data_IF_616894046408
#
_entry.id   IF_616894046408
#
_cell.length_a   1.000
_cell.length_b   1.000
_cell.length_c   1.000
_cell.angle_alpha   90.00
_cell.angle_beta   90.00
_cell.angle_gamma   90.00
#
_symmetry.space_group_name_H-M   'P 1'
#
loop_
_entity.id
_entity.type
_entity.pdbx_description
1 polymer ?
#
# COMPACT_ATOMS: atom_id res chain seq x y z
N UNK A 1 60.42 -49.17 20.96
CA UNK A 1 58.67 -48.54 21.62
C UNK A 1 58.39 -47.52 20.61
N UNK A 2 57.35 -47.75 19.37
CA UNK A 2 57.58 -46.57 18.49
C UNK A 2 56.04 -45.80 19.52
N UNK A 3 56.39 -44.21 19.29
CA UNK A 3 55.42 -43.76 20.33
C UNK A 3 54.95 -42.89 19.18
N UNK A 4 52.95 -42.72 18.71
CA UNK A 4 52.51 -42.86 18.01
C UNK A 4 51.64 -41.35 18.06
N UNK A 5 52.00 -40.45 18.00
CA UNK A 5 51.43 -38.71 18.49
C UNK A 5 50.31 -38.75 17.44
N UNK A 6 48.86 -38.83 18.17
CA UNK A 6 47.63 -38.49 17.16
C UNK A 6 47.65 -36.66 17.46
N UNK A 7 47.66 -36.01 16.33
CA UNK A 7 47.47 -34.94 15.94
C UNK A 7 45.64 -34.94 15.81
N UNK A 8 44.78 -34.19 16.45
CA UNK A 8 43.96 -33.97 16.29
C UNK A 8 43.52 -32.49 15.93
N UNK A 9 43.20 -32.33 14.45
CA UNK A 9 42.40 -31.20 13.57
C UNK A 9 41.22 -30.95 13.86
N UNK A 10 41.43 -29.88 14.56
CA UNK A 10 39.88 -29.20 14.88
C UNK A 10 39.58 -28.70 13.60
N UNK A 11 38.53 -29.22 12.82
CA UNK A 11 38.08 -28.23 11.81
C UNK A 11 36.81 -27.53 12.62
N UNK A 12 37.25 -26.10 12.50
CA UNK A 12 36.05 -25.11 13.14
C UNK A 12 35.22 -24.89 11.44
N UNK A 13 34.65 -25.07 11.37
CA UNK A 13 33.18 -24.92 11.16
C UNK A 13 32.75 -23.70 11.37
N UNK A 14 33.21 -22.19 11.07
CA UNK A 14 32.13 -20.94 10.93
C UNK A 14 30.95 -21.07 10.10
N UNK A 15 29.91 -21.57 10.70
CA UNK A 15 28.44 -21.14 10.39
C UNK A 15 28.13 -19.61 9.88
N UNK A 16 28.27 -19.30 8.92
CA UNK A 16 27.94 -18.17 8.10
C UNK A 16 26.45 -18.00 8.17
N UNK A 17 26.03 -17.16 9.02
CA UNK A 17 24.80 -17.03 9.49
C UNK A 17 24.22 -15.53 8.02
N UNK A 18 23.56 -16.02 7.26
CA UNK A 18 22.74 -14.97 6.31
C UNK A 18 21.53 -14.51 6.70
N UNK A 19 21.88 -13.41 7.23
CA UNK A 19 20.28 -12.78 7.61
C UNK A 19 20.10 -12.13 6.60
N UNK A 20 18.77 -12.87 6.16
CA UNK A 20 17.74 -12.46 5.27
C UNK A 20 17.35 -10.92 6.02
N UNK A 21 17.96 -9.83 5.29
CA UNK A 21 16.62 -8.85 5.59
C UNK A 21 15.25 -9.02 5.50
N UNK A 22 14.55 -8.83 6.56
CA UNK A 22 13.28 -9.26 6.14
C UNK A 22 13.02 -8.00 5.17
N UNK A 23 12.27 -8.76 3.96
CA UNK A 23 11.65 -7.82 2.99
C UNK A 23 10.71 -6.85 3.68
N UNK A 24 10.83 -5.42 3.36
CA UNK A 24 9.73 -4.17 3.95
C UNK A 24 8.27 -4.95 3.33
N UNK A 25 7.20 -4.72 4.77
CA UNK A 25 6.07 -4.86 4.45
C UNK A 25 5.00 -3.56 4.55
N UNK A 26 3.63 -3.24 3.99
CA UNK A 26 2.96 -2.03 4.15
C UNK A 26 3.18 -1.75 5.43
N UNK A 27 3.51 -2.60 6.61
CA UNK A 27 2.87 -2.22 8.34
C UNK A 27 4.48 -1.33 8.29
N UNK A 28 5.63 -1.17 7.42
CA UNK A 28 6.45 -0.51 8.20
C UNK A 28 6.63 1.06 7.80
N UNK A 29 5.25 1.01 6.63
CA UNK A 29 4.87 2.95 6.91
C UNK A 29 3.40 3.39 7.71
N UNK A 30 4.33 4.79 7.77
CA UNK A 30 3.53 5.57 8.25
C UNK A 30 3.38 7.18 7.78
N UNK A 31 2.11 7.67 7.28
CA UNK A 31 2.38 8.22 6.62
C UNK A 31 1.24 9.76 6.94
N UNK A 32 1.15 10.95 6.77
CA UNK A 32 0.34 11.74 7.65
C UNK A 32 -1.30 11.86 6.72
N UNK A 33 -2.50 11.96 7.18
CA UNK A 33 -3.74 11.85 7.01
C UNK A 33 -3.63 13.22 6.21
N UNK A 34 -5.12 13.45 5.83
CA UNK A 34 -5.72 14.57 5.14
C UNK A 34 -6.13 15.85 6.47
N UNK A 35 -6.58 15.27 7.38
CA UNK A 35 -6.74 15.89 8.63
C UNK A 35 -6.34 16.00 9.53
N UNK A 36 -4.42 16.17 9.34
CA UNK A 36 -3.23 16.36 10.38
C UNK A 36 -2.93 15.10 11.39
N UNK A 37 -4.35 14.08 11.00
CA UNK A 37 -3.31 12.97 12.25
C UNK A 37 -2.25 12.29 11.27
N UNK A 38 -2.12 10.98 11.42
CA UNK A 38 -1.22 10.07 11.15
C UNK A 38 -1.85 8.64 11.05
N UNK A 39 -1.86 8.33 9.46
CA UNK A 39 -2.02 6.49 9.70
C UNK A 39 -0.94 5.99 9.38
N UNK A 40 -0.94 5.17 10.73
CA UNK A 40 0.12 3.98 11.16
C UNK A 40 -0.71 2.43 10.15
N UNK A 41 -0.02 2.01 9.67
CA UNK A 41 -0.21 0.79 8.90
C UNK A 41 -0.39 -0.15 9.55
N UNK A 42 1.31 -0.23 10.58
CA UNK A 42 1.52 -1.36 11.41
C UNK A 42 -0.45 -1.55 12.64
N UNK A 43 -1.15 0.05 12.55
CA UNK A 43 -2.68 -0.70 13.50
C UNK A 43 -3.52 -1.67 12.37
N UNK A 44 -3.21 -1.88 11.13
CA UNK A 44 -3.91 -2.80 10.10
C UNK A 44 -3.84 -3.99 9.94
N UNK A 45 -2.92 -4.71 11.02
CA UNK A 45 -2.53 -6.07 10.68
C UNK A 45 -3.90 -6.62 10.98
N UNK A 46 -3.71 -7.75 10.28
CA UNK A 46 -4.66 -8.85 10.39
C UNK A 46 -6.25 -8.38 9.71
N UNK A 47 -5.73 -7.16 8.88
CA UNK A 47 -7.02 -6.70 7.68
C UNK A 47 -6.39 -6.73 6.66
N UNK A 48 -7.18 -7.07 5.59
CA UNK A 48 -6.49 -6.46 4.14
C UNK A 48 -6.49 -5.43 3.83
N UNK A 49 -6.32 -4.42 3.34
CA UNK A 49 -5.67 -3.55 3.01
C UNK A 49 -5.89 -3.14 1.47
N UNK A 50 -6.75 -2.56 1.19
CA UNK A 50 -7.03 -1.44 -0.56
C UNK A 50 -6.03 -0.38 -0.43
N UNK A 51 -5.01 -0.33 -1.10
CA UNK A 51 -5.16 1.32 -1.12
C UNK A 51 -5.40 1.89 -2.83
N UNK A 52 -5.61 2.70 -2.83
CA UNK A 52 -6.23 3.73 -3.94
C UNK A 52 -5.39 5.11 -3.98
N UNK A 53 -4.88 5.32 -5.08
CA UNK A 53 -4.52 6.73 -5.64
C UNK A 53 -5.61 7.57 -6.05
N UNK A 54 -6.53 8.64 -5.64
CA UNK A 54 -7.55 9.40 -6.29
C UNK A 54 -7.01 10.59 -6.33
N UNK A 55 -8.70 10.98 -7.35
CA UNK A 55 -8.22 12.69 -7.65
C UNK A 55 -9.89 12.87 -7.84
N UNK A 56 -9.91 14.55 -7.41
CA UNK A 56 -11.31 15.19 -6.83
C UNK A 56 -11.71 15.47 -8.40
N UNK A 57 -11.17 16.01 -9.66
CA UNK A 57 -11.55 16.01 -10.90
C UNK A 57 -11.72 15.34 -12.12
N UNK A 58 -10.99 14.02 -11.70
CA UNK A 58 -10.98 12.84 -12.77
C UNK A 58 -12.70 12.40 -13.30
N UNK A 59 -12.30 11.51 -14.58
CA UNK A 59 -13.95 11.11 -14.94
C UNK A 59 -13.91 9.74 -14.17
N UNK A 60 -13.33 9.18 -12.95
CA UNK A 60 -13.56 8.30 -12.67
C UNK A 60 -13.72 8.48 -10.77
N UNK A 61 -14.12 9.56 -10.94
CA UNK A 61 -13.77 10.29 -8.83
C UNK A 61 -15.31 9.95 -8.73
N UNK A 62 -16.21 9.19 -9.43
CA UNK A 62 -17.38 8.55 -9.13
C UNK A 62 -17.06 7.36 -8.27
N UNK A 63 -15.84 6.64 -8.10
CA UNK A 63 -15.56 5.20 -7.68
C UNK A 63 -15.34 5.37 -5.96
N UNK A 64 -15.42 6.62 -5.69
CA UNK A 64 -15.68 7.29 -4.05
C UNK A 64 -16.77 6.61 -3.41
N UNK A 65 -18.36 6.66 -4.31
CA UNK A 65 -19.21 6.07 -3.53
C UNK A 65 -18.61 4.48 -3.52
N UNK A 66 -18.77 3.53 -4.35
CA UNK A 66 -17.98 2.39 -4.28
C UNK A 66 -17.46 2.11 -3.40
N UNK A 67 -15.72 2.76 -3.06
CA UNK A 67 -14.89 2.61 -2.39
C UNK A 67 -15.91 2.68 -0.81
N UNK A 68 -16.64 3.86 -0.47
CA UNK A 68 -17.45 3.81 0.47
C UNK A 68 -18.34 2.69 0.90
N UNK A 69 -19.11 2.19 0.15
CA UNK A 69 -19.84 0.93 0.31
C UNK A 69 -18.79 -0.18 0.53
N UNK A 70 -17.85 -0.23 -0.30
CA UNK A 70 -16.89 -1.29 0.05
C UNK A 70 -16.41 -1.66 1.77
N UNK A 71 -15.97 -0.18 2.09
CA UNK A 71 -15.67 -0.01 3.28
C UNK A 71 -16.51 -0.21 3.92
N UNK A 72 -18.00 0.16 3.75
CA UNK A 72 -19.07 0.03 5.02
C UNK A 72 -18.96 -1.79 5.35
N UNK A 73 -19.09 -2.38 4.09
CA UNK A 73 -19.66 -3.25 3.53
C UNK A 73 -18.64 -4.88 4.20
N UNK A 74 -17.40 -4.24 4.57
CA UNK A 74 -16.09 -5.06 4.65
C UNK A 74 -15.24 -4.70 5.75
N UNK A 75 -15.92 -3.75 6.61
CA UNK A 75 -15.02 -3.02 7.96
C UNK A 75 -14.75 -3.45 9.05
N UNK A 76 -14.69 -4.95 8.71
CA UNK A 76 -14.45 -5.73 10.04
C UNK A 76 -12.86 -6.33 9.40
N UNK A 77 -13.05 -6.70 8.19
CA UNK A 77 -11.81 -7.10 7.46
C UNK A 77 -10.90 -6.68 6.73
N UNK A 78 -11.58 -5.16 6.21
CA UNK A 78 -10.78 -4.51 4.99
C UNK A 78 -10.84 -3.11 5.54
N UNK A 79 -9.57 -2.30 5.21
CA UNK A 79 -9.44 -1.34 5.58
C UNK A 79 -9.25 -0.49 4.48
N UNK A 80 -9.58 0.42 4.24
CA UNK A 80 -9.34 1.49 2.49
C UNK A 80 -8.54 2.25 2.65
N UNK A 81 -7.77 2.64 2.15
CA UNK A 81 -6.43 3.85 2.22
C UNK A 81 -6.37 4.66 1.11
N UNK A 82 -7.29 6.04 0.80
CA UNK A 82 -7.22 6.61 -0.11
C UNK A 82 -5.89 7.43 0.15
N UNK A 83 -5.22 7.94 -1.12
CA UNK A 83 -4.35 8.87 -1.50
C UNK A 83 -4.70 9.55 -3.05
N UNK A 84 -4.72 11.53 -2.41
CA UNK A 84 -4.86 12.29 -3.69
C UNK A 84 -3.55 12.03 -4.32
N UNK A 85 -3.77 12.56 -5.06
CA UNK A 85 -2.02 12.60 -6.11
C UNK A 85 -2.57 13.68 -7.39
N UNK A 86 -1.49 14.42 -7.83
CA UNK A 86 -2.11 15.12 -8.92
C UNK A 86 -1.13 15.29 -10.11
N UNK A 87 -0.73 14.02 -10.06
CA UNK A 87 -0.02 13.51 -11.17
C UNK A 87 -0.38 13.38 -11.90
N UNK A 88 -1.72 13.82 -12.19
CA UNK A 88 -2.48 12.88 -13.71
C UNK A 88 -3.60 14.37 -14.22
N UNK A 89 -3.05 15.60 -14.99
CA UNK A 89 -3.63 16.59 -15.47
C UNK A 89 -4.08 17.48 -14.72
N UNK A 90 -3.20 17.44 -13.53
CA UNK A 90 -3.74 18.42 -12.15
C UNK A 90 -5.56 17.78 -11.74
N UNK A 91 -5.39 16.88 -11.95
CA UNK A 91 -7.18 16.48 -11.24
C UNK A 91 -6.94 16.40 -9.84
N UNK A 92 -6.04 16.70 -9.27
CA UNK A 92 -6.07 16.94 -7.64
C UNK A 92 -5.72 18.22 -6.94
N UNK A 93 -5.99 19.34 -7.78
CA UNK A 93 -5.57 20.59 -7.32
C UNK A 93 -5.60 21.20 -5.70
N UNK A 94 -6.66 20.64 -5.16
CA UNK A 94 -7.07 21.41 -3.89
C UNK A 94 -5.81 20.99 -2.89
N UNK A 95 -6.03 21.63 -1.83
CA UNK A 95 -4.95 21.66 -0.32
C UNK A 95 -5.36 20.32 0.18
N UNK A 96 -4.88 19.58 0.76
CA UNK A 96 -5.34 18.60 2.34
C UNK A 96 -6.98 18.53 2.56
N UNK A 97 -7.55 19.80 3.42
CA UNK A 97 -8.60 20.20 3.82
C UNK A 97 -9.30 20.58 3.00
N UNK A 98 -9.35 21.21 1.26
CA UNK A 98 -10.32 21.04 0.51
C UNK A 98 -11.00 19.87 -0.17
N UNK A 99 -10.09 19.09 -0.13
CA UNK A 99 -10.17 17.51 -0.62
C UNK A 99 -10.98 16.57 0.76
N UNK A 100 -10.47 17.11 1.79
CA UNK A 100 -10.97 16.20 2.87
C UNK A 100 -12.89 16.47 2.86
N UNK A 101 -12.87 17.98 3.00
CA UNK A 101 -14.04 18.79 2.71
C UNK A 101 -15.03 17.68 1.44
N UNK A 102 -14.20 17.64 -0.12
CA UNK A 102 -14.52 17.14 -1.16
C UNK A 102 -14.81 15.85 -0.52
N UNK A 103 -14.34 15.17 -0.29
CA UNK A 103 -14.78 13.73 -0.14
C UNK A 103 -15.99 13.44 0.84
N UNK A 104 -16.06 13.95 2.03
CA UNK A 104 -17.22 14.12 3.12
C UNK A 104 -18.30 14.39 2.64
N UNK A 105 -18.38 15.68 2.05
CA UNK A 105 -19.73 16.65 1.49
C UNK A 105 -20.13 15.48 0.40
N UNK A 106 -19.21 14.97 -0.78
CA UNK A 106 -19.97 14.88 -1.96
C UNK A 106 -20.02 12.97 -1.83
N UNK A 107 -19.23 12.54 -1.17
CA UNK A 107 -19.49 10.60 -1.56
C UNK A 107 -19.35 10.38 0.09
N UNK A 108 -19.42 11.03 1.31
CA UNK A 108 -19.37 10.46 2.83
C UNK A 108 -18.16 9.60 2.86
N UNK A 109 -17.21 10.10 2.53
CA UNK A 109 -15.43 9.28 2.25
C UNK A 109 -15.92 9.07 4.01
N UNK A 110 -15.49 8.32 4.82
CA UNK A 110 -15.19 7.56 6.43
C UNK A 110 -13.85 7.19 6.33
N UNK A 111 -13.48 6.41 5.38
CA UNK A 111 -12.56 5.42 5.35
C UNK A 111 -11.29 6.40 5.55
N UNK A 112 -10.11 5.98 6.09
CA UNK A 112 -8.90 6.94 6.39
C UNK A 112 -8.59 7.33 4.37
N UNK A 113 -8.29 8.68 4.63
CA UNK A 113 -7.18 9.14 3.80
C UNK A 113 -6.10 10.14 3.70
N UNK A 114 -5.34 9.43 3.53
CA UNK A 114 -3.62 10.31 3.19
C UNK A 114 -3.60 12.02 3.02
N UNK A 115 -2.84 12.54 3.18
CA UNK A 115 -2.29 13.86 2.79
C UNK A 115 -1.94 13.44 1.36
N UNK A 116 -2.27 14.45 0.65
CA UNK A 116 -1.88 14.80 -0.97
C UNK A 116 -0.23 14.64 -1.17
N UNK A 117 0.10 12.69 -2.20
CA UNK A 117 1.41 12.98 -2.27
C UNK A 117 1.52 12.52 -3.54
N UNK A 118 2.70 12.37 -4.54
CA UNK A 118 3.21 12.46 -5.52
C UNK A 118 3.57 10.64 -5.66
N UNK A 119 2.42 10.04 -6.54
CA UNK A 119 2.62 8.52 -7.22
C UNK A 119 3.58 7.89 -7.87
N UNK A 120 3.80 8.68 -8.70
CA UNK A 120 4.75 8.78 -9.96
C UNK A 120 6.22 9.70 -9.73
N UNK A 121 7.09 9.71 -10.87
CA UNK A 121 8.16 10.33 -11.21
C UNK A 121 9.14 10.52 -10.22
N UNK A 122 9.95 11.61 -10.43
CA UNK A 122 11.18 12.00 -9.59
C UNK A 122 10.87 12.28 -8.17
N UNK A 123 9.79 12.54 -7.62
CA UNK A 123 8.83 12.61 -6.64
C UNK A 123 7.99 11.99 -5.80
N UNK A 124 8.64 10.53 -6.21
CA UNK A 124 7.13 9.37 -5.39
C UNK A 124 7.05 9.21 -4.19
N UNK A 125 6.16 9.15 -3.45
CA UNK A 125 6.38 8.95 -2.80
C UNK A 125 6.61 7.49 -1.72
N UNK A 126 7.74 7.65 -0.75
CA UNK A 126 8.16 6.31 -0.29
C UNK A 126 7.49 4.72 -0.62
N UNK A 127 6.25 5.15 0.24
CA UNK A 127 5.25 4.42 0.07
C UNK A 127 4.69 3.45 -1.56
N UNK A 128 4.57 4.64 -2.18
CA UNK A 128 4.34 3.94 -3.61
C UNK A 128 5.47 3.69 -4.67
N UNK A 129 6.42 3.88 -4.56
CA UNK A 129 7.88 3.30 -4.65
C UNK A 129 8.10 1.88 -4.19
N UNK A 130 7.75 1.46 -2.73
CA UNK A 130 7.19 -0.21 -2.49
C UNK A 130 6.09 -0.67 -3.37
N UNK A 131 5.31 -0.52 -3.59
CA UNK A 131 4.04 -0.53 -3.97
C UNK A 131 4.46 -1.12 -5.39
N UNK A 132 5.36 -0.13 -6.20
CA UNK A 132 5.76 -0.59 -7.81
C UNK A 132 6.95 -0.98 -8.04
N UNK A 133 7.93 -1.78 -7.16
CA UNK A 133 9.13 -1.67 -7.12
C UNK A 133 9.31 -3.42 -6.59
N UNK A 134 9.30 -4.20 -7.59
CA UNK A 134 9.43 -5.76 -6.80
C UNK A 134 10.49 -6.10 -5.82
N UNK A 135 12.14 -4.92 -6.04
CA UNK A 135 13.10 -5.49 -5.66
C UNK A 135 12.72 -5.02 -3.66
N UNK A 136 11.99 -4.17 -3.88
CA UNK A 136 11.49 -3.31 -2.30
C UNK A 136 10.63 -4.42 -1.41
N UNK A 137 9.32 -4.48 -2.55
CA UNK A 137 8.28 -5.56 -2.29
C UNK A 137 8.11 -7.13 -1.90
N UNK A 138 9.28 -7.39 -2.92
CA UNK A 138 9.54 -9.08 -2.83
C UNK A 138 8.22 -9.47 -4.03
N UNK A 139 7.11 -8.67 -4.62
CA UNK A 139 6.19 -9.37 -4.90
C UNK A 139 6.05 -9.15 -6.19
N UNK A 140 6.12 -7.99 -7.15
CA UNK A 140 5.78 -7.43 -8.73
C UNK A 140 6.01 -5.83 -9.01
N UNK A 141 6.67 -6.09 -9.94
CA UNK A 141 6.34 -4.69 -10.57
C UNK A 141 5.39 -4.02 -11.46
N UNK A 142 4.87 -2.54 -10.82
CA UNK A 142 3.62 -2.16 -11.44
C UNK A 142 4.24 -0.69 -11.66
N UNK A 143 3.39 -0.42 -12.36
CA UNK A 143 2.98 1.10 -12.95
C UNK A 143 1.74 1.67 -12.10
N UNK A 144 1.77 3.21 -11.89
CA UNK A 144 0.44 3.84 -11.73
C UNK A 144 0.44 4.72 -13.03
N UNK A 145 -0.92 4.22 -13.74
CA UNK A 145 -1.06 4.86 -14.84
C UNK A 145 -1.67 6.12 -15.23
N UNK A 146 -3.05 5.88 -14.33
CA UNK A 146 -4.23 7.05 -14.04
C UNK A 146 -4.18 6.79 -12.99
N UNK A 147 -5.26 8.29 -12.26
CA UNK A 147 -5.78 7.52 -10.85
C UNK A 147 -6.93 6.94 -10.51
N UNK A 148 -7.19 6.44 -9.43
CA UNK A 148 -8.09 5.43 -9.15
C UNK A 148 -7.37 3.92 -9.56
N UNK A 149 -5.97 3.84 -10.00
CA UNK A 149 -5.60 2.53 -9.57
C UNK A 149 -5.62 1.63 -8.05
N UNK A 150 -5.43 0.33 -7.84
CA UNK A 150 -5.57 -0.04 -6.36
C UNK A 150 -4.28 -1.25 -6.56
N UNK A 151 -4.33 -1.23 -5.40
CA UNK A 151 -3.29 -2.08 -4.55
C UNK A 151 -4.06 -3.15 -3.62
N UNK A 152 -4.26 -4.82 -3.85
CA UNK A 152 -5.08 -5.05 -2.66
C UNK A 152 -3.86 -5.96 -1.84
N UNK A 153 -3.78 -5.60 -0.31
CA UNK A 153 -3.21 -6.38 0.38
C UNK A 153 -3.24 -7.34 1.29
N UNK A 154 -2.98 -8.32 1.13
CA UNK A 154 -3.27 -10.00 2.68
C UNK A 154 -2.91 -9.17 3.83
N UNK A 155 -3.73 -10.13 4.97
CA UNK A 155 -3.94 -9.87 6.46
C UNK A 155 -2.15 -9.83 6.83
N UNK A 156 -1.26 -10.26 6.14
CA UNK A 156 0.21 -10.47 6.36
C UNK A 156 0.61 -8.83 5.76
N UNK A 157 0.38 -8.18 4.82
CA UNK A 157 0.80 -6.75 4.38
C UNK A 157 1.22 -7.26 2.98
N UNK A 158 1.08 -7.68 2.82
CA UNK A 158 1.72 -8.33 1.05
C UNK A 158 0.69 -8.09 -0.03
N UNK A 159 1.44 -7.49 -1.24
CA UNK A 159 0.46 -6.95 -2.29
C UNK A 159 -0.03 -8.48 -2.63
N UNK A 160 -1.14 -8.80 -2.94
CA UNK A 160 -2.02 -10.00 -3.28
C UNK A 160 -2.43 -9.59 -4.89
N UNK A 161 -3.27 -8.20 -5.41
CA UNK A 161 -3.15 -7.77 -6.74
C UNK A 161 -3.10 -6.53 -6.77
N UNK A 162 -3.44 -5.90 -8.72
CA UNK A 162 -3.21 -5.13 -8.59
C UNK A 162 -4.14 -4.69 -9.44
N UNK A 163 -5.16 -3.63 -9.17
CA UNK A 163 -6.00 -3.28 -10.82
C UNK A 163 -5.81 -2.03 -11.55
N UNK A 164 -6.91 -2.25 -12.16
CA UNK A 164 -6.81 -0.60 -13.06
C UNK A 164 -7.63 -0.07 -12.56
N UNK A 165 -7.58 1.61 -13.14
CA UNK A 165 -8.40 2.61 -12.81
C UNK A 165 -10.05 2.06 -13.19
N UNK A 166 -10.53 1.46 -14.24
CA UNK A 166 -11.51 1.14 -14.93
C UNK A 166 -12.45 0.01 -13.83
N UNK A 167 -11.68 -0.70 -13.20
CA UNK A 167 -12.17 -1.82 -12.40
C UNK A 167 -12.57 -1.23 -10.66
N UNK A 168 -14.31 -1.20 -10.71
CA UNK A 168 -15.40 -0.44 -9.95
C UNK A 168 -14.53 -1.40 -8.38
N UNK A 169 -15.23 -0.30 -7.63
CA UNK A 169 -14.38 -0.98 -6.35
C UNK A 169 -15.63 -2.46 -5.81
N UNK A 170 -17.00 -2.17 -6.20
CA UNK A 170 -17.91 -3.62 -5.77
C UNK A 170 -17.54 -4.44 -6.81
N UNK A 171 -17.02 -4.26 -7.68
CA UNK A 171 -16.60 -5.54 -8.91
C UNK A 171 -16.23 -6.94 -8.12
N UNK A 172 -16.78 -8.32 -8.77
CA UNK A 172 -16.00 -9.46 -8.35
C UNK A 172 -14.84 -9.32 -8.39
N UNK A 173 -14.05 -9.15 -9.39
CA UNK A 173 -12.53 -8.72 -9.67
C UNK A 173 -12.01 -8.38 -8.05
N UNK A 174 -12.51 -7.64 -6.95
CA UNK A 174 -12.24 -7.10 -6.16
C UNK A 174 -13.04 -7.78 -4.71
N UNK A 175 -14.21 -8.19 -4.50
CA UNK A 175 -14.97 -8.52 -4.07
C UNK A 175 -14.74 -9.99 -3.54
N UNK A 176 -14.24 -10.91 -4.51
CA UNK A 176 -13.94 -12.06 -4.22
C UNK A 176 -12.68 -12.77 -4.04
N UNK A 177 -11.58 -11.77 -3.80
CA UNK A 177 -10.71 -11.60 -2.97
C UNK A 177 -10.16 -10.64 -1.36
N UNK A 178 -11.64 -10.99 -0.78
CA UNK A 178 -11.93 -9.92 0.29
C UNK A 178 -12.24 -11.08 0.92
#
# INVERSE_FOLDING_TARGET
MLNRSIIVVLVLISSISYSHAQAKTIYDFKVAGLDGDSIDFAKFKGKKILIVNTASKCGYTYQYEGLQQLFDKYKDKLVIVGFPANNFFSQEPGSNETISAFCKKNYGVSFPMAAKISVKGKHTAPIYEWLCNKAENGVMDAKITWNFNKFLLNEQGIIIAKFNSGVKPMSEEITSKL
#
